data_IF_598105507864
#
_entry.id   IF_598105507864
#
_cell.length_a   1.000
_cell.length_b   1.000
_cell.length_c   1.000
_cell.angle_alpha   90.00
_cell.angle_beta   90.00
_cell.angle_gamma   90.00
#
_symmetry.space_group_name_H-M   'P 1'
#
loop_
_entity.id
_entity.type
_entity.pdbx_description
1 polymer ?
#
# COMPACT_ATOMS: atom_id res chain seq x y z
N UNK A 1 -27.10 -34.77 3.89
CA UNK A 1 -26.20 -34.15 4.62
C UNK A 1 -24.81 -34.22 4.00
N UNK A 2 -24.89 -32.77 4.26
CA UNK A 2 -22.99 -32.21 3.48
C UNK A 2 -22.00 -32.77 4.14
N UNK A 3 -21.23 -33.56 3.67
CA UNK A 3 -19.75 -34.25 4.03
C UNK A 3 -19.27 -33.15 4.86
N UNK A 4 -18.63 -33.18 5.55
CA UNK A 4 -17.91 -32.50 6.33
C UNK A 4 -16.53 -31.49 5.67
N UNK A 5 -16.07 -32.69 4.57
CA UNK A 5 -14.60 -31.86 3.76
C UNK A 5 -15.55 -30.87 2.59
N UNK A 6 -16.93 -30.80 2.75
CA UNK A 6 -17.51 -29.45 1.58
C UNK A 6 -18.25 -28.73 1.73
N UNK A 7 -18.48 -28.39 3.79
CA UNK A 7 -19.42 -27.76 4.20
C UNK A 7 -18.70 -26.26 4.32
N UNK A 8 -19.81 -25.52 3.47
CA UNK A 8 -19.36 -24.21 2.71
C UNK A 8 -19.10 -23.23 4.32
N UNK A 9 -19.51 -23.52 5.23
CA UNK A 9 -19.33 -22.94 6.21
C UNK A 9 -18.04 -23.07 6.70
N UNK A 10 -17.37 -24.38 6.81
CA UNK A 10 -16.12 -24.96 6.93
C UNK A 10 -15.22 -24.21 6.09
N UNK A 11 -15.44 -24.38 4.81
CA UNK A 11 -14.53 -24.26 4.04
C UNK A 11 -14.87 -22.27 3.49
N UNK A 12 -15.50 -21.47 4.22
CA UNK A 12 -15.81 -20.40 4.02
C UNK A 12 -14.43 -19.76 5.39
N UNK A 13 -14.72 -20.77 6.39
CA UNK A 13 -13.80 -20.70 7.43
C UNK A 13 -12.38 -20.58 6.88
N UNK A 14 -11.82 -21.19 6.80
CA UNK A 14 -10.42 -22.01 6.38
C UNK A 14 -9.94 -20.71 4.98
N UNK A 15 -10.94 -20.08 4.54
CA UNK A 15 -10.53 -19.25 3.76
C UNK A 15 -9.99 -17.91 4.17
N UNK A 16 -10.82 -17.68 5.01
CA UNK A 16 -10.58 -16.26 5.73
C UNK A 16 -9.28 -16.37 6.53
N UNK A 17 -8.91 -17.58 7.31
CA UNK A 17 -7.59 -17.93 7.71
C UNK A 17 -6.74 -17.82 7.14
N UNK A 18 -6.40 -18.48 5.75
CA UNK A 18 -5.50 -18.62 4.92
C UNK A 18 -5.50 -16.67 4.48
N UNK A 19 -6.64 -15.84 4.29
CA UNK A 19 -6.46 -14.77 3.80
C UNK A 19 -5.83 -13.28 5.10
N UNK A 20 -5.73 -14.58 6.18
CA UNK A 20 -5.40 -13.67 7.48
C UNK A 20 -4.26 -13.91 7.81
N UNK A 21 -3.55 -15.24 7.67
CA UNK A 21 -2.65 -15.46 7.28
C UNK A 21 -1.39 -14.99 6.25
N UNK A 22 -2.02 -14.19 5.21
CA UNK A 22 -1.60 -13.79 3.94
C UNK A 22 -0.73 -12.33 4.21
N UNK A 23 -2.04 -11.91 5.06
CA UNK A 23 -2.06 -10.08 5.39
C UNK A 23 -0.95 -10.40 6.08
N UNK A 24 -0.38 -10.74 7.45
CA UNK A 24 0.52 -11.17 8.36
C UNK A 24 1.92 -11.25 7.61
N UNK A 25 1.97 -12.32 6.42
CA UNK A 25 2.88 -12.57 5.78
C UNK A 25 3.48 -11.43 5.18
N UNK A 26 2.91 -10.85 4.27
CA UNK A 26 2.82 -9.61 3.45
C UNK A 26 3.32 -8.37 4.32
N UNK A 27 2.37 -8.49 4.91
CA UNK A 27 3.07 -6.98 6.24
C UNK A 27 4.28 -7.50 6.59
N UNK A 28 4.77 -8.47 6.60
CA UNK A 28 6.56 -8.50 6.79
C UNK A 28 7.24 -8.53 6.03
N UNK A 29 7.11 -9.41 4.89
CA UNK A 29 7.87 -8.84 3.50
C UNK A 29 7.96 -7.36 2.88
N UNK A 30 6.75 -6.48 3.38
CA UNK A 30 7.08 -4.56 2.98
C UNK A 30 8.04 -4.82 4.18
N UNK A 31 7.66 -4.89 5.17
CA UNK A 31 8.59 -4.20 6.77
C UNK A 31 10.23 -4.34 5.81
N UNK A 32 10.81 -5.37 5.70
CA UNK A 32 11.84 -6.02 5.23
C UNK A 32 12.44 -5.64 4.22
N UNK A 33 11.53 -5.39 3.10
CA UNK A 33 11.65 -5.03 1.78
C UNK A 33 12.28 -3.24 2.05
N UNK A 34 10.84 -2.56 2.94
CA UNK A 34 10.88 -1.28 2.63
C UNK A 34 12.49 -1.10 3.54
N UNK A 35 12.78 -1.89 5.27
CA UNK A 35 14.47 -1.59 5.69
C UNK A 35 15.11 -1.58 4.20
N UNK A 36 15.31 -2.58 3.52
CA UNK A 36 16.62 -2.94 2.32
C UNK A 36 16.66 -1.69 1.31
N UNK A 37 15.76 -0.64 1.29
CA UNK A 37 15.65 0.21 0.86
C UNK A 37 16.40 1.70 1.34
N UNK A 38 17.78 1.65 1.11
CA UNK A 38 17.98 2.66 1.69
C UNK A 38 19.42 3.71 0.77
N UNK A 39 18.82 4.82 0.63
CA UNK A 39 17.72 5.64 0.76
C UNK A 39 16.10 4.95 0.55
N UNK A 40 14.94 5.12 0.77
CA UNK A 40 14.07 5.04 0.42
C UNK A 40 13.71 5.93 -0.61
N UNK A 41 12.72 5.49 -2.01
CA UNK A 41 12.80 6.64 -2.71
C UNK A 41 11.59 7.77 -2.75
N UNK A 42 11.88 9.38 -3.12
CA UNK A 42 11.12 10.33 -2.97
C UNK A 42 10.25 9.50 -3.69
N UNK A 43 9.10 9.93 -3.37
CA UNK A 43 7.64 10.18 -4.21
C UNK A 43 7.87 11.24 -5.24
N UNK A 44 8.33 11.23 -6.48
CA UNK A 44 7.54 11.74 -7.97
C UNK A 44 8.90 12.89 -7.90
N UNK A 45 9.81 12.45 -7.15
CA UNK A 45 10.97 13.41 -6.79
C UNK A 45 11.07 14.44 -5.92
N UNK A 46 9.89 14.45 -5.15
CA UNK A 46 9.35 15.39 -4.02
C UNK A 46 10.47 14.92 -2.73
N UNK A 47 11.46 16.15 -2.35
CA UNK A 47 12.33 15.41 -1.57
C UNK A 47 11.85 15.10 -0.42
N UNK A 48 10.41 15.71 0.53
CA UNK A 48 9.78 16.08 1.62
C UNK A 48 9.01 14.76 1.55
N UNK A 49 8.71 13.65 0.30
CA UNK A 49 8.04 12.93 0.68
C UNK A 49 8.55 11.60 0.35
N UNK A 50 8.76 10.37 1.51
CA UNK A 50 9.59 9.35 0.80
C UNK A 50 8.41 8.32 0.81
N UNK A 51 8.42 7.94 -0.09
CA UNK A 51 6.93 7.10 -0.80
C UNK A 51 6.87 6.34 -1.99
N UNK A 52 6.55 5.20 -2.22
CA UNK A 52 6.76 4.41 -3.55
C UNK A 52 4.66 4.41 -4.16
N UNK A 53 4.49 4.46 -5.31
CA UNK A 53 3.23 4.70 -5.37
C UNK A 53 2.84 3.12 -5.65
N UNK A 54 1.79 2.59 -5.17
CA UNK A 54 1.28 1.23 -5.67
C UNK A 54 -0.27 1.34 -6.73
N UNK A 55 0.31 0.73 -7.25
CA UNK A 55 -1.07 0.50 -8.54
C UNK A 55 -1.48 -0.88 -8.68
N UNK A 56 -2.73 -1.54 -7.29
CA UNK A 56 -2.70 -2.92 -8.23
C UNK A 56 -3.97 -3.18 -9.15
N UNK A 57 -3.04 -3.90 -10.21
CA UNK A 57 -4.23 -4.14 -11.60
C UNK A 57 -5.17 -5.27 -11.21
N UNK A 58 -6.34 -4.62 -11.12
CA UNK A 58 -7.41 -5.54 -10.97
C UNK A 58 -8.21 -5.30 -10.06
N UNK A 59 -8.21 -4.49 -8.98
CA UNK A 59 -8.70 -3.83 -7.72
C UNK A 59 -9.81 -2.94 -8.44
N UNK A 60 -11.26 -3.46 -8.39
CA UNK A 60 -12.01 -2.71 -9.42
C UNK A 60 -12.85 -1.39 -7.96
N UNK A 61 -13.24 -0.53 -8.29
CA UNK A 61 -13.97 0.38 -8.00
C UNK A 61 -13.15 0.92 -6.68
N UNK A 62 -12.21 0.71 -6.56
CA UNK A 62 -11.62 1.48 -5.67
C UNK A 62 -11.80 2.99 -5.11
N UNK A 63 -11.75 3.42 -4.11
CA UNK A 63 -12.70 5.18 -4.03
C UNK A 63 -11.41 5.40 -3.08
N UNK A 64 -10.36 4.20 -2.97
CA UNK A 64 -8.63 5.11 -2.67
C UNK A 64 -7.94 5.91 -3.57
N UNK A 65 -7.42 7.16 -3.29
CA UNK A 65 -6.89 7.85 -4.13
C UNK A 65 -5.36 7.16 -4.13
N UNK A 66 -4.15 7.60 -4.40
CA UNK A 66 -3.17 7.27 -4.41
C UNK A 66 -2.40 7.09 -3.38
N UNK A 67 -2.71 5.40 -3.31
CA UNK A 67 -1.66 5.02 -2.42
C UNK A 67 -0.61 4.24 -2.60
N UNK A 68 0.46 4.66 -1.45
CA UNK A 68 1.45 4.62 -1.29
C UNK A 68 1.98 3.59 -0.41
N UNK A 69 3.51 3.11 -0.39
CA UNK A 69 4.31 2.35 0.79
C UNK A 69 5.22 2.83 0.78
N UNK A 70 5.42 3.39 2.52
CA UNK A 70 6.46 4.13 2.75
C UNK A 70 7.84 3.94 3.25
N UNK A 71 8.58 3.82 3.86
CA UNK A 71 10.25 3.44 4.99
C UNK A 71 9.54 2.57 5.95
N UNK A 72 8.26 2.70 6.28
CA UNK A 72 7.84 1.85 7.78
C UNK A 72 7.07 0.22 7.06
N UNK A 73 7.31 0.20 5.50
CA UNK A 73 6.69 -0.97 5.05
C UNK A 73 4.97 -0.84 5.44
N UNK A 74 4.03 0.23 5.66
CA UNK A 74 3.19 0.37 6.12
C UNK A 74 2.38 1.43 4.62
N UNK A 75 1.12 1.01 4.42
CA UNK A 75 0.50 1.45 3.33
C UNK A 75 -0.58 2.53 3.80
N UNK A 76 -0.74 3.88 2.91
CA UNK A 76 -0.75 5.04 3.34
C UNK A 76 -1.86 5.27 1.96
N UNK A 77 -2.70 6.53 1.97
CA UNK A 77 -3.39 7.48 1.02
C UNK A 77 -2.99 8.56 1.33
N UNK A 78 -2.02 9.22 0.33
CA UNK A 78 -1.20 10.20 -0.18
C UNK A 78 -2.71 11.19 -0.74
N UNK A 79 -2.62 12.39 -0.33
CA UNK A 79 -3.37 13.09 -0.13
C UNK A 79 -2.90 14.79 -0.43
N UNK A 80 -3.38 15.30 -1.76
CA UNK A 80 -2.08 15.79 -2.02
C UNK A 80 -3.84 17.62 -2.38
N UNK A 81 -3.55 18.44 -1.11
CA UNK A 81 -4.51 19.44 -1.44
C UNK A 81 -4.00 20.78 -1.92
N UNK A 82 -5.16 21.54 -2.98
CA UNK A 82 -4.49 23.02 -2.98
C UNK A 82 -5.29 23.75 -2.22
N UNK A 83 -4.75 24.58 -0.93
CA UNK A 83 -5.18 25.68 -0.20
C UNK A 83 -5.23 26.80 -0.73
N UNK A 84 -6.01 28.13 -0.10
CA UNK A 84 -5.63 29.19 -0.07
C UNK A 84 -4.02 29.15 0.37
N UNK A 85 -3.16 29.90 -0.04
CA UNK A 85 -2.00 30.91 0.50
C UNK A 85 -1.75 31.85 0.86
N UNK A 86 -0.98 32.69 1.29
CA UNK A 86 -1.00 34.19 1.19
C UNK A 86 -1.25 35.08 -0.11
N UNK A 87 -2.08 36.01 -0.42
CA UNK A 87 -2.60 36.28 -1.54
C UNK A 87 -0.77 37.21 -2.00
N UNK A 88 -0.51 37.54 -1.31
CA UNK A 88 0.87 38.03 -1.79
C UNK A 88 1.87 36.84 -2.43
N UNK A 89 1.60 35.64 -2.00
CA UNK A 89 2.44 34.68 -3.14
C UNK A 89 1.67 34.01 -3.96
N UNK A 90 0.68 34.29 -4.98
CA UNK A 90 -0.03 34.11 -5.59
C UNK A 90 -1.63 33.09 -5.17
N UNK A 91 -1.86 32.75 -3.64
CA UNK A 91 -2.78 32.57 -3.41
C UNK A 91 -3.56 30.87 -3.00
N UNK A 92 -2.06 30.10 -3.21
CA UNK A 92 -2.52 28.83 -3.46
C UNK A 92 -1.22 28.06 -2.74
N UNK A 93 -1.21 27.14 -1.72
CA UNK A 93 -0.29 26.17 -1.25
C UNK A 93 -0.62 25.01 -1.41
N UNK A 94 0.18 24.09 -1.49
CA UNK A 94 0.23 22.72 -1.79
C UNK A 94 0.48 21.52 -0.34
N UNK A 95 -0.78 21.24 0.07
CA UNK A 95 -0.69 20.52 1.10
C UNK A 95 -0.45 18.80 1.21
N UNK A 96 0.44 18.33 1.71
CA UNK A 96 0.61 16.79 1.52
C UNK A 96 0.34 16.16 2.77
N UNK A 97 -0.73 15.64 2.76
CA UNK A 97 -1.19 14.31 4.04
C UNK A 97 -1.37 12.88 3.41
N UNK A 98 -0.59 12.16 4.60
CA UNK A 98 -0.52 10.59 4.37
C UNK A 98 -1.55 9.85 5.52
N UNK A 99 -2.29 9.61 4.99
CA UNK A 99 -3.47 9.03 5.81
C UNK A 99 -3.57 7.54 5.98
N UNK A 100 -3.68 6.73 7.33
CA UNK A 100 -3.78 5.26 7.50
C UNK A 100 -5.19 4.94 6.74
N UNK A 101 -4.59 3.95 6.02
CA UNK A 101 -5.81 3.34 4.92
C UNK A 101 -6.34 2.21 6.10
N UNK A 102 -7.59 1.99 5.75
CA UNK A 102 -8.67 0.74 6.37
C UNK A 102 -9.12 0.06 5.32
N UNK A 103 -7.98 -0.87 5.08
CA UNK A 103 -8.30 -1.81 4.12
C UNK A 103 -9.04 -3.02 4.45
N UNK A 104 -10.24 -3.48 3.98
CA UNK A 104 -10.13 -4.82 4.27
C UNK A 104 -9.27 -5.97 3.64
N UNK A 105 -9.05 -7.51 4.65
CA UNK A 105 -7.89 -7.85 4.26
C UNK A 105 -7.66 -8.42 2.56
N UNK A 106 -8.67 -8.72 1.85
CA UNK A 106 -8.89 -9.08 0.36
C UNK A 106 -8.43 -7.87 -0.30
N UNK A 107 -8.59 -7.09 0.58
CA UNK A 107 -7.98 -5.32 -0.39
C UNK A 107 -6.41 -5.18 -0.37
N UNK A 108 -6.27 -5.23 1.21
CA UNK A 108 -4.84 -5.61 1.99
C UNK A 108 -4.25 -6.12 0.83
N UNK A 109 -4.33 -7.54 0.63
CA UNK A 109 -3.48 -8.48 -0.18
C UNK A 109 -3.09 -8.11 -1.27
N UNK A 110 -4.21 -7.25 -2.11
CA UNK A 110 -3.50 -6.82 -3.17
C UNK A 110 -2.63 -5.79 -3.46
N UNK A 111 -3.01 -4.94 -2.65
CA UNK A 111 -2.25 -3.77 -2.13
C UNK A 111 -0.69 -4.22 -1.85
N UNK A 112 -0.93 -5.33 -1.45
CA UNK A 112 0.15 -5.58 -0.14
C UNK A 112 1.45 -5.93 -1.38
N UNK A 113 0.71 -6.80 -2.04
CA UNK A 113 1.26 -8.06 -2.69
C UNK A 113 1.96 -7.12 -4.34
N UNK A 114 1.12 -5.96 -4.51
CA UNK A 114 1.81 -4.94 -5.56
C UNK A 114 2.92 -4.34 -5.02
N UNK A 115 2.61 -4.08 -4.06
CA UNK A 115 4.02 -3.27 -3.29
C UNK A 115 5.39 -4.01 -3.05
N UNK A 116 5.11 -5.29 -2.69
CA UNK A 116 6.39 -6.11 -2.53
C UNK A 116 7.15 -6.49 -4.40
N UNK A 117 5.85 -6.51 -4.70
CA UNK A 117 6.77 -6.56 -5.88
C UNK A 117 7.55 -5.07 -6.94
N UNK A 118 6.92 -4.26 -6.29
CA UNK A 118 7.37 -2.79 -6.87
C UNK A 118 8.68 -3.03 -6.05
N UNK A 119 8.82 -2.63 -4.75
CA UNK A 119 10.28 -2.79 -3.98
C UNK A 119 11.01 -4.08 -4.23
N UNK A 120 11.01 -5.04 -4.75
CA UNK A 120 11.71 -5.88 -4.94
C UNK A 120 12.50 -5.40 -6.40
N UNK A 121 11.24 -4.87 -7.15
CA UNK A 121 11.48 -4.53 -8.80
C UNK A 121 12.98 -3.22 -8.22
N UNK A 122 12.47 -2.32 -7.44
CA UNK A 122 13.19 -1.40 -6.99
C UNK A 122 14.50 -2.43 -6.54
N UNK A 123 14.73 -2.64 -5.53
CA UNK A 123 15.65 -3.45 -5.23
C UNK A 123 16.86 -4.00 -6.16
N UNK A 124 16.25 -4.60 -6.91
CA UNK A 124 16.81 -5.80 -7.79
C UNK A 124 17.81 -4.45 -8.95
N UNK A 125 17.26 -3.31 -9.05
CA UNK A 125 17.34 -1.89 -10.56
C UNK A 125 18.77 -1.68 -9.73
N UNK A 126 18.45 -1.52 -8.22
CA UNK A 126 19.75 -1.12 -7.94
C UNK A 126 20.62 -1.77 -7.59
N UNK A 127 20.88 -3.40 -7.40
CA UNK A 127 21.64 -4.42 -7.65
C UNK A 127 22.66 -4.12 -8.71
N UNK A 128 21.76 -4.23 -10.18
CA UNK A 128 22.30 -4.11 -11.53
C UNK A 128 23.47 -2.98 -12.04
#
# INVERSE_FOLDING_TARGET
MADPETDPLVKRAVADAVLERATGQLSELLRELASALDPFPSFLGMSTIQAVEVDPSGVAGSDQGCVVVCPDGQLYELVLRMVPGPIDLGGVEQVDELRELDLSPGNYVAYAYAAVRELARILEERDS
#
